data_IF_394127030218
#
_entry.id   IF_394127030218
#
_cell.length_a   1.000
_cell.length_b   1.000
_cell.length_c   1.000
_cell.angle_alpha   90.00
_cell.angle_beta   90.00
_cell.angle_gamma   90.00
#
_symmetry.space_group_name_H-M   'P 1'
#
loop_
_entity.id
_entity.type
_entity.pdbx_description
1 polymer ?
#
# COMPACT_ATOMS: atom_id res chain seq x y z
N UNK A 1 10.26 -6.94 -18.15
CA UNK A 1 10.16 -6.35 -19.63
C UNK A 1 10.17 -7.97 -20.04
N UNK A 2 8.79 -8.59 -20.56
CA UNK A 2 8.16 -9.96 -21.23
C UNK A 2 8.35 -9.88 -23.42
N UNK A 3 8.99 -10.89 -23.43
CA UNK A 3 8.65 -11.38 -24.95
C UNK A 3 8.32 -12.56 -25.08
N UNK A 4 6.68 -12.03 -26.12
CA UNK A 4 6.38 -13.05 -26.26
C UNK A 4 5.97 -13.46 -27.83
N UNK A 5 5.61 -14.13 -28.68
CA UNK A 5 4.98 -14.48 -29.67
C UNK A 5 3.48 -13.58 -30.07
N UNK A 6 3.39 -13.29 -30.85
CA UNK A 6 2.29 -12.62 -30.75
C UNK A 6 1.49 -12.88 -32.06
N UNK A 7 2.53 -13.47 -33.29
CA UNK A 7 2.26 -13.75 -34.37
C UNK A 7 3.22 -14.38 -34.87
N UNK A 8 2.69 -14.45 -36.74
CA UNK A 8 4.01 -14.92 -37.64
C UNK A 8 3.85 -13.53 -38.87
N UNK A 9 4.48 -12.44 -38.98
CA UNK A 9 4.69 -12.16 -40.02
C UNK A 9 4.18 -12.71 -41.45
N UNK A 10 3.40 -12.36 -42.29
CA UNK A 10 2.80 -13.15 -43.20
C UNK A 10 3.38 -12.89 -44.13
N UNK A 11 4.73 -11.88 -44.52
CA UNK A 11 5.19 -11.53 -45.50
C UNK A 11 6.55 -11.49 -45.30
N UNK A 12 7.43 -12.18 -44.16
CA UNK A 12 8.18 -12.46 -43.39
C UNK A 12 8.44 -14.02 -43.04
N UNK A 13 7.83 -14.39 -42.89
CA UNK A 13 7.32 -15.90 -42.17
C UNK A 13 8.47 -15.61 -40.80
N UNK A 14 8.55 -14.52 -40.66
CA UNK A 14 9.78 -14.26 -39.18
C UNK A 14 8.40 -14.12 -37.86
N UNK A 15 8.83 -14.82 -36.26
CA UNK A 15 8.14 -14.42 -35.45
C UNK A 15 8.00 -12.82 -34.91
N UNK A 16 6.49 -12.44 -34.67
CA UNK A 16 6.15 -11.15 -34.36
C UNK A 16 6.43 -11.19 -32.73
N UNK A 17 7.51 -10.57 -32.67
CA UNK A 17 7.82 -10.77 -30.89
C UNK A 17 7.19 -9.44 -30.55
N UNK A 18 6.34 -9.14 -29.14
CA UNK A 18 5.75 -7.91 -28.70
C UNK A 18 6.92 -8.53 -27.51
N UNK A 19 6.83 -6.81 -26.91
CA UNK A 19 7.62 -6.61 -25.61
C UNK A 19 6.54 -5.80 -25.25
N UNK A 20 6.03 -6.75 -23.57
CA UNK A 20 4.64 -6.24 -22.68
C UNK A 20 5.44 -5.62 -21.76
N UNK A 21 5.40 -4.81 -21.14
CA UNK A 21 5.57 -4.57 -19.00
C UNK A 21 4.44 -5.18 -18.53
N UNK A 22 5.05 -6.03 -17.30
CA UNK A 22 4.16 -7.00 -16.69
C UNK A 22 4.18 -6.65 -15.31
N UNK A 23 3.58 -6.94 -14.55
CA UNK A 23 3.80 -7.32 -13.01
C UNK A 23 3.22 -8.34 -12.95
N UNK A 24 3.62 -8.81 -11.67
CA UNK A 24 2.78 -10.39 -11.03
C UNK A 24 3.49 -10.73 -9.48
N UNK A 25 2.98 -11.19 -9.12
CA UNK A 25 3.12 -11.90 -7.52
C UNK A 25 3.81 -13.43 -7.76
N UNK A 26 4.90 -13.58 -7.45
CA UNK A 26 5.91 -14.83 -7.75
C UNK A 26 6.04 -15.49 -6.43
N UNK A 27 5.94 -16.47 -5.94
CA UNK A 27 6.50 -17.63 -5.03
C UNK A 27 7.49 -18.66 -5.08
N UNK A 28 8.01 -19.33 -4.15
CA UNK A 28 8.58 -19.95 -4.29
C UNK A 28 8.25 -21.47 -3.15
N UNK A 29 7.25 -21.65 -2.63
CA UNK A 29 6.82 -22.49 -1.47
C UNK A 29 7.40 -23.74 -1.97
N UNK A 30 7.48 -24.77 -2.67
CA UNK A 30 8.22 -25.83 -3.34
C UNK A 30 9.51 -25.71 -3.82
N UNK A 31 10.46 -24.68 -3.90
CA UNK A 31 11.54 -24.71 -4.60
C UNK A 31 11.49 -23.96 -5.74
N UNK A 32 10.85 -24.33 -7.43
CA UNK A 32 11.00 -23.51 -8.13
C UNK A 32 9.87 -22.24 -8.23
N UNK A 33 10.30 -20.81 -8.57
CA UNK A 33 9.72 -20.20 -8.39
C UNK A 33 8.17 -20.13 -9.37
N UNK A 34 7.70 -20.08 -9.00
CA UNK A 34 6.06 -20.09 -9.75
C UNK A 34 5.09 -18.53 -9.50
N UNK A 35 4.28 -18.45 -10.10
CA UNK A 35 3.49 -17.28 -10.67
C UNK A 35 2.15 -17.53 -9.59
N UNK A 36 2.11 -16.44 -8.21
CA UNK A 36 0.67 -16.90 -7.49
C UNK A 36 -0.39 -15.97 -8.61
N UNK A 37 -0.26 -14.64 -8.98
CA UNK A 37 -1.11 -13.63 -9.82
C UNK A 37 -0.16 -13.12 -10.83
N UNK A 38 -0.47 -12.84 -11.87
CA UNK A 38 -0.07 -11.54 -13.35
C UNK A 38 -0.87 -11.09 -13.63
N UNK A 39 -0.33 -9.62 -14.07
CA UNK A 39 -1.39 -8.73 -15.09
C UNK A 39 -1.41 -9.74 -16.66
N UNK A 40 -0.69 -10.57 -16.73
CA UNK A 40 -0.88 -11.35 -18.20
C UNK A 40 -1.89 -12.68 -17.88
N UNK A 41 -2.82 -12.67 -17.03
CA UNK A 41 -4.02 -13.49 -16.69
C UNK A 41 -4.82 -13.97 -17.77
N UNK A 42 -4.89 -13.27 -19.00
CA UNK A 42 -5.54 -13.23 -19.93
C UNK A 42 -5.19 -14.26 -21.52
N UNK A 43 -4.00 -14.55 -20.82
CA UNK A 43 -3.03 -15.17 -21.93
C UNK A 43 -3.71 -16.55 -22.15
N UNK A 44 -4.67 -16.81 -22.95
CA UNK A 44 -5.71 -18.53 -23.28
C UNK A 44 -5.30 -19.49 -22.51
N UNK A 45 -5.11 -19.93 -21.21
CA UNK A 45 -5.16 -20.87 -20.60
C UNK A 45 -5.41 -20.54 -18.82
N UNK A 46 -5.60 -19.52 -18.51
CA UNK A 46 -5.33 -19.56 -17.16
C UNK A 46 -6.65 -18.52 -16.51
N UNK A 47 -7.49 -19.07 -16.40
CA UNK A 47 -8.78 -18.13 -16.25
C UNK A 47 -8.84 -18.28 -14.33
N UNK A 48 -7.67 -18.66 -13.81
CA UNK A 48 -7.83 -18.35 -12.92
C UNK A 48 -6.82 -17.03 -12.30
N UNK A 49 -6.39 -16.57 -12.98
CA UNK A 49 -5.73 -15.48 -12.79
C UNK A 49 -6.63 -14.20 -13.07
N UNK A 50 -8.05 -14.69 -13.62
CA UNK A 50 -9.02 -13.56 -13.49
C UNK A 50 -8.89 -13.23 -11.98
N UNK A 51 -9.91 -11.83 -12.45
CA UNK A 51 -10.48 -10.87 -11.00
C UNK A 51 -11.61 -12.14 -10.77
N UNK A 52 -12.08 -12.34 -9.65
CA UNK A 52 -12.56 -13.13 -9.19
C UNK A 52 -14.29 -12.06 -9.10
N UNK A 53 -15.69 -12.99 -9.40
CA UNK A 53 -16.95 -12.25 -9.32
C UNK A 53 -16.91 -10.94 -10.61
N UNK A 54 -15.71 -10.84 -11.40
CA UNK A 54 -15.80 -9.76 -12.50
C UNK A 54 -16.28 -10.89 -13.79
N UNK A 55 -16.60 -9.90 -15.12
CA UNK A 55 -16.55 -10.72 -16.43
C UNK A 55 -15.70 -11.79 -16.75
N UNK A 56 -15.18 -12.74 -17.65
CA UNK A 56 -14.32 -13.44 -18.01
C UNK A 56 -13.49 -12.65 -18.75
N UNK A 57 -12.33 -12.96 -18.30
CA UNK A 57 -10.98 -12.02 -19.39
C UNK A 57 -10.93 -11.06 -17.98
N UNK A 58 -11.28 -10.62 -17.01
CA UNK A 58 -11.01 -9.29 -16.69
C UNK A 58 -9.49 -9.62 -15.85
N UNK A 59 -8.37 -9.13 -15.83
CA UNK A 59 -7.19 -9.38 -15.33
C UNK A 59 -7.05 -8.37 -14.12
N UNK A 60 -6.15 -8.21 -13.52
CA UNK A 60 -5.46 -7.11 -12.92
C UNK A 60 -4.43 -6.70 -12.81
N UNK A 61 -4.54 -5.37 -12.96
CA UNK A 61 -3.59 -4.24 -13.79
C UNK A 61 -2.04 -4.22 -12.68
N UNK A 62 -2.07 -4.34 -11.36
CA UNK A 62 -1.08 -3.70 -10.60
C UNK A 62 -1.67 -4.60 -8.89
N UNK A 63 -0.58 -5.10 -8.71
CA UNK A 63 -0.32 -5.56 -7.18
C UNK A 63 -0.04 -4.25 -6.03
N UNK A 64 -0.54 -3.75 -5.80
CA UNK A 64 0.41 -2.38 -4.61
C UNK A 64 0.50 -2.90 -3.19
N UNK A 65 1.59 -2.80 -2.92
CA UNK A 65 1.82 -3.18 -1.80
C UNK A 65 2.60 -4.45 -1.74
N UNK A 66 3.01 -4.59 -0.25
CA UNK A 66 3.96 -6.17 -0.61
C UNK A 66 2.81 -7.40 -0.16
N UNK A 67 2.49 -8.58 -1.16
CA UNK A 67 2.02 -9.73 -0.84
C UNK A 67 2.20 -10.40 0.51
N UNK A 68 1.60 -10.84 1.59
CA UNK A 68 1.58 -12.07 2.88
C UNK A 68 1.34 -13.28 2.09
N UNK A 69 2.18 -14.58 2.72
CA UNK A 69 2.17 -15.95 2.74
C UNK A 69 2.24 -16.67 3.87
N UNK A 70 0.99 -17.11 3.95
CA UNK A 70 0.77 -18.16 4.79
C UNK A 70 0.67 -19.49 5.12
N UNK A 71 0.60 -20.25 5.93
CA UNK A 71 0.61 -21.86 5.55
C UNK A 71 1.28 -22.40 4.71
N UNK A 72 2.64 -21.40 4.41
CA UNK A 72 3.55 -21.80 3.53
C UNK A 72 2.89 -22.24 2.21
N UNK A 73 1.96 -21.86 1.81
CA UNK A 73 1.34 -21.89 0.24
C UNK A 73 0.13 -21.15 -0.22
N UNK A 74 -0.40 -20.59 0.89
CA UNK A 74 -1.33 -19.25 0.79
C UNK A 74 -0.88 -17.66 0.06
N UNK A 75 -0.85 -17.23 -0.30
CA UNK A 75 -0.45 -16.04 -1.07
C UNK A 75 -1.94 -15.39 -0.79
N UNK A 76 -1.51 -14.31 -0.39
CA UNK A 76 -2.74 -13.08 -0.14
C UNK A 76 -2.15 -11.83 -0.25
N UNK A 77 -2.90 -10.96 -1.39
CA UNK A 77 -2.33 -9.88 -1.97
C UNK A 77 -3.89 -8.90 -1.82
N UNK A 78 -2.64 -7.83 -2.81
CA UNK A 78 -4.01 -6.37 -3.19
C UNK A 78 -4.22 -6.27 -4.23
N UNK A 79 -5.07 -6.24 -5.19
CA UNK A 79 -5.11 -6.54 -6.23
C UNK A 79 -6.27 -5.33 -7.04
N UNK A 80 -5.65 -4.34 -7.93
CA UNK A 80 -5.87 -3.36 -8.40
C UNK A 80 -6.84 -3.94 -10.01
N UNK A 81 -7.50 -3.28 -10.73
CA UNK A 81 -8.21 -3.48 -11.85
C UNK A 81 -8.61 -2.88 -12.31
N UNK A 82 -9.80 -2.84 -13.67
CA UNK A 82 -10.29 -2.08 -14.38
C UNK A 82 -11.40 -2.59 -14.40
N UNK A 83 -12.77 -1.80 -14.72
CA UNK A 83 -13.69 -2.61 -15.33
C UNK A 83 -14.94 -1.35 -15.39
N UNK A 84 -15.92 -1.39 -16.37
CA UNK A 84 -16.50 -0.45 -17.13
C UNK A 84 -15.61 1.25 -17.25
N UNK A 85 -14.75 1.44 -17.41
CA UNK A 85 -13.04 2.11 -17.44
C UNK A 85 -13.52 2.50 -15.86
N UNK A 86 -13.88 2.19 -14.94
CA UNK A 86 -13.77 2.70 -13.28
C UNK A 86 -12.42 1.58 -12.73
N UNK A 87 -11.50 2.36 -12.51
CA UNK A 87 -10.12 1.59 -11.37
C UNK A 87 -11.24 0.74 -10.33
N UNK A 88 -11.24 -0.05 -10.07
CA UNK A 88 -11.14 -1.16 -8.78
C UNK A 88 -9.76 -1.13 -7.74
N UNK A 89 -10.42 -2.02 -6.37
CA UNK A 89 -9.12 -2.13 -5.65
C UNK A 89 -9.32 -3.31 -4.56
N UNK A 90 -8.83 -4.26 -4.35
CA UNK A 90 -9.56 -5.44 -3.75
C UNK A 90 -8.53 -6.42 -2.79
N UNK A 91 -8.51 -7.52 -2.16
CA UNK A 91 -8.03 -8.07 -1.35
C UNK A 91 -8.34 -9.58 -1.71
N UNK A 92 -7.38 -10.09 -2.16
CA UNK A 92 -7.65 -11.80 -2.78
C UNK A 92 -7.04 -12.54 -2.53
N UNK A 93 -6.78 -13.76 -2.07
CA UNK A 93 -5.81 -14.99 -2.01
C UNK A 93 -5.61 -15.96 -3.05
N UNK A 94 -4.77 -16.86 -3.14
CA UNK A 94 -4.94 -18.02 -3.98
C UNK A 94 -3.65 -19.03 -3.24
N UNK A 95 -4.56 -20.50 -3.29
CA UNK A 95 -3.52 -21.69 -2.42
C UNK A 95 -2.27 -21.84 -3.75
N UNK A 96 -1.60 -21.82 -3.64
CA UNK A 96 -0.14 -22.95 -4.31
C UNK A 96 -0.23 -24.27 -3.82
N UNK A 97 0.20 -25.14 -5.56
CA UNK A 97 0.34 -26.14 -5.55
C UNK A 97 1.28 -26.98 -6.24
N UNK A 98 1.72 -28.40 -5.66
CA UNK A 98 3.40 -28.60 -5.70
C UNK A 98 3.45 -29.07 -6.98
N UNK A 99 2.59 -28.53 -7.88
CA UNK A 99 2.16 -28.95 -9.83
C UNK A 99 1.93 -28.12 -10.29
N UNK A 100 3.20 -27.03 -10.72
CA UNK A 100 3.01 -26.13 -11.47
C UNK A 100 2.97 -26.34 -13.12
N UNK A 101 1.74 -25.43 -13.15
CA UNK A 101 1.27 -25.90 -14.70
C UNK A 101 1.21 -24.63 -15.87
N UNK A 102 1.03 -24.65 -16.98
CA UNK A 102 1.88 -23.58 -18.16
C UNK A 102 3.03 -23.53 -18.15
N UNK A 103 3.94 -22.90 -19.38
CA UNK A 103 4.76 -22.90 -19.85
C UNK A 103 5.10 -21.48 -20.44
N UNK A 104 3.80 -20.80 -20.45
CA UNK A 104 4.08 -19.53 -21.65
C UNK A 104 3.53 -18.04 -20.67
N UNK A 105 4.33 -18.33 -19.37
CA UNK A 105 4.82 -17.26 -18.72
C UNK A 105 6.31 -17.46 -18.20
N UNK A 106 6.99 -16.45 -17.98
CA UNK A 106 8.07 -16.44 -17.37
C UNK A 106 8.13 -17.74 -16.26
N UNK A 107 7.19 -17.80 -15.55
CA UNK A 107 7.38 -18.57 -14.12
C UNK A 107 5.90 -19.78 -14.49
N UNK A 108 6.17 -21.00 -14.48
CA UNK A 108 4.84 -21.64 -14.67
C UNK A 108 3.89 -21.12 -13.32
N UNK A 109 2.40 -21.20 -13.67
CA UNK A 109 1.23 -20.61 -12.44
C UNK A 109 1.80 -22.05 -11.47
N UNK A 110 1.08 -21.62 -10.11
CA UNK A 110 1.00 -22.35 -9.08
C UNK A 110 -0.15 -22.99 -8.99
N UNK A 111 -0.04 -24.34 -9.61
CA UNK A 111 -1.03 -24.85 -9.69
C UNK A 111 -2.55 -24.29 -9.85
N UNK A 112 -3.42 -24.90 -10.10
CA UNK A 112 -4.81 -24.78 -10.32
C UNK A 112 -5.80 -24.10 -10.12
N UNK A 113 -5.69 -23.79 -8.59
CA UNK A 113 -6.40 -23.20 -7.86
C UNK A 113 -6.92 -21.84 -8.00
N UNK A 114 -7.98 -21.33 -7.76
CA UNK A 114 -8.62 -20.38 -8.46
C UNK A 114 -8.37 -19.61 -7.56
N UNK A 115 -8.29 -17.90 -7.78
CA UNK A 115 -8.03 -16.73 -6.82
C UNK A 115 -9.19 -16.61 -6.22
N UNK A 116 -9.30 -16.59 -5.04
CA UNK A 116 -10.31 -15.99 -4.24
C UNK A 116 -10.76 -14.49 -3.52
N UNK A 117 -11.60 -13.94 -3.65
CA UNK A 117 -11.83 -12.99 -3.16
C UNK A 117 -12.08 -12.77 -1.86
N UNK A 118 -11.19 -11.68 -1.15
CA UNK A 118 -11.77 -11.69 0.21
C UNK A 118 -12.89 -10.24 0.50
N UNK A 119 -12.31 -9.15 -0.21
CA UNK A 119 -12.93 -8.27 -0.49
C UNK A 119 -12.14 -7.33 -1.18
N UNK A 120 -13.80 -6.57 -2.17
CA UNK A 120 -13.42 -5.32 -3.10
C UNK A 120 -14.15 -3.90 -2.82
N UNK A 121 -13.97 -3.19 -3.41
CA UNK A 121 -14.74 -1.92 -3.43
C UNK A 121 -15.71 -1.93 -4.69
N UNK A 122 -16.13 -2.68 -5.47
CA UNK A 122 -16.90 -3.15 -6.10
C UNK A 122 -18.53 -4.57 -5.32
N UNK A 123 -18.11 -4.96 -4.41
CA UNK A 123 -19.13 -5.96 -4.39
C UNK A 123 -19.27 -6.48 -2.54
N UNK A 124 -18.29 -5.71 -2.14
CA UNK A 124 -18.47 -5.89 -0.57
C UNK A 124 -18.56 -4.60 0.62
N UNK A 125 -19.34 -4.95 1.12
CA UNK A 125 -19.97 -3.90 2.06
C UNK A 125 -19.29 -3.78 3.50
N UNK A 126 -19.18 -2.41 3.48
CA UNK A 126 -18.56 -2.64 5.01
C UNK A 126 -19.36 -3.04 6.14
N UNK A 127 -19.14 -4.06 6.86
CA UNK A 127 -19.42 -5.13 7.66
C UNK A 127 -20.37 -3.61 8.72
N UNK A 128 -21.68 -4.44 8.53
CA UNK A 128 -22.47 -3.47 9.47
C UNK A 128 -23.19 -2.32 8.78
N UNK A 129 -22.95 -1.87 7.33
CA UNK A 129 -23.41 -0.75 6.66
C UNK A 129 -24.25 -1.20 5.55
N UNK A 130 -24.54 -0.18 4.51
CA UNK A 130 -25.03 -0.58 3.19
C UNK A 130 -24.13 0.61 2.35
N UNK A 131 -22.60 0.48 2.99
CA UNK A 131 -22.02 1.02 2.05
C UNK A 131 -20.63 0.23 1.56
N UNK A 132 -20.24 0.72 0.57
CA UNK A 132 -19.45 -0.32 -0.31
C UNK A 132 -17.82 0.25 0.04
N UNK A 133 -17.09 -0.60 0.38
CA UNK A 133 -15.80 0.00 0.19
C UNK A 133 -15.41 1.04 -0.86
N UNK A 134 -14.79 1.97 -0.38
CA UNK A 134 -14.02 2.68 -1.56
C UNK A 134 -12.30 2.46 -1.61
N UNK A 135 -12.18 1.77 -0.61
CA UNK A 135 -10.50 1.56 -0.17
C UNK A 135 -10.22 0.20 0.24
N UNK A 136 -9.04 -0.41 -0.22
CA UNK A 136 -8.46 -1.55 0.79
C UNK A 136 -6.80 -1.23 1.34
N UNK A 137 -6.39 -1.48 1.89
CA UNK A 137 -5.24 -1.43 2.46
C UNK A 137 -4.38 -2.45 1.74
N UNK A 138 -3.07 -2.64 1.56
CA UNK A 138 -2.07 -4.64 1.60
C UNK A 138 -2.55 -5.09 2.63
N UNK A 139 -2.56 -6.41 2.56
CA UNK A 139 -3.03 -7.68 3.40
C UNK A 139 -1.85 -7.53 4.32
N UNK A 140 -2.26 -8.22 5.78
CA UNK A 140 -1.11 -8.91 6.54
C UNK A 140 -1.89 -10.40 6.96
N UNK A 141 -1.10 -11.49 6.96
CA UNK A 141 -1.43 -12.72 7.24
C UNK A 141 -0.75 -13.61 7.63
N UNK A 142 -1.34 -14.83 8.68
CA UNK A 142 -0.84 -15.55 9.31
C UNK A 142 -1.56 -16.38 9.99
N UNK A 143 -1.41 -18.01 10.20
CA UNK A 143 -2.44 -18.85 10.47
C UNK A 143 -3.72 -18.74 10.05
N UNK A 144 -3.44 -18.98 8.46
CA UNK A 144 -4.74 -19.30 7.53
C UNK A 144 -5.59 -17.87 7.80
N UNK A 145 -5.20 -16.84 8.00
CA UNK A 145 -5.96 -15.79 8.00
C UNK A 145 -5.65 -14.75 7.90
N UNK A 146 -6.33 -13.61 7.15
CA UNK A 146 -5.62 -12.23 6.62
C UNK A 146 -6.40 -11.30 7.57
N UNK A 147 -5.50 -10.17 7.97
CA UNK A 147 -5.88 -8.75 8.63
C UNK A 147 -5.72 -7.54 7.14
N UNK A 148 -6.46 -6.26 7.08
CA UNK A 148 -6.24 -5.48 6.45
C UNK A 148 -7.58 -4.58 7.02
N UNK A 149 -6.96 -3.31 6.38
CA UNK A 149 -7.47 -1.90 6.73
C UNK A 149 -8.61 -1.56 5.41
N UNK A 150 -9.50 -1.59 5.76
CA UNK A 150 -10.74 -1.03 4.86
C UNK A 150 -11.59 0.26 4.60
N UNK A 151 -11.90 1.14 4.21
CA UNK A 151 -12.85 2.57 4.21
C UNK A 151 -13.40 2.81 3.05
N UNK A 152 -14.58 3.57 3.10
CA UNK A 152 -15.40 4.24 1.96
C UNK A 152 -14.82 5.19 1.11
N UNK A 153 -13.55 5.65 1.85
CA UNK A 153 -13.05 6.78 1.07
C UNK A 153 -12.05 6.32 1.05
N UNK A 154 -10.79 6.24 0.68
CA UNK A 154 -9.42 6.72 0.61
C UNK A 154 -8.71 7.92 1.39
N UNK A 155 -8.80 9.54 0.60
CA UNK A 155 -8.53 10.37 1.20
C UNK A 155 -9.26 11.14 2.82
N UNK A 156 -10.31 10.37 2.79
CA UNK A 156 -11.16 11.50 3.66
C UNK A 156 -12.11 10.49 4.43
N UNK A 157 -11.47 9.16 4.99
CA UNK A 157 -12.58 8.08 5.39
C UNK A 157 -13.39 8.38 6.77
N UNK A 158 -14.63 7.84 6.38
CA UNK A 158 -15.67 8.54 7.47
C UNK A 158 -16.64 7.19 8.06
N UNK A 159 -15.73 6.02 7.49
CA UNK A 159 -16.63 4.42 7.57
C UNK A 159 -15.39 3.75 7.38
N UNK A 160 -15.52 2.44 8.41
CA UNK A 160 -14.43 1.49 7.73
C UNK A 160 -13.68 1.42 9.34
N UNK A 161 -12.50 0.62 8.94
CA UNK A 161 -11.81 -0.27 9.90
C UNK A 161 -10.60 -1.22 9.63
N UNK A 162 -10.37 -2.03 10.50
CA UNK A 162 -9.70 -3.15 10.62
C UNK A 162 -10.68 -4.22 10.09
N UNK A 163 -10.05 -5.05 9.49
CA UNK A 163 -10.77 -6.23 9.42
C UNK A 163 -10.25 -7.55 9.24
N UNK A 164 -10.67 -8.86 9.71
CA UNK A 164 -10.30 -9.79 9.54
C UNK A 164 -10.92 -11.07 8.99
N UNK A 165 -10.29 -12.20 8.11
CA UNK A 165 -10.96 -12.88 7.91
C UNK A 165 -10.17 -14.34 7.61
N UNK A 166 -10.94 -15.57 7.95
CA UNK A 166 -10.33 -16.88 7.43
C UNK A 166 -10.20 -17.02 6.00
N UNK A 167 -9.08 -17.74 5.70
CA UNK A 167 -8.70 -17.99 4.21
C UNK A 167 -9.21 -19.07 3.75
N UNK A 168 -10.67 -19.16 3.61
CA UNK A 168 -12.13 -20.04 3.07
C UNK A 168 -12.47 -19.76 1.86
N UNK A 169 -13.19 -20.55 1.38
CA UNK A 169 -13.65 -20.15 -0.23
C UNK A 169 -14.79 -19.21 -0.12
N UNK A 170 -15.14 -19.22 1.28
CA UNK A 170 -16.19 -18.12 1.21
C UNK A 170 -15.92 -17.46 2.62
N UNK A 171 -14.96 -16.17 2.56
CA UNK A 171 -14.42 -15.52 3.39
C UNK A 171 -15.33 -14.33 4.25
N UNK A 172 -15.60 -14.44 5.21
CA UNK A 172 -16.43 -13.71 6.04
C UNK A 172 -15.39 -12.50 6.91
N UNK A 173 -15.91 -11.61 7.03
CA UNK A 173 -15.62 -10.43 7.54
C UNK A 173 -15.66 -10.00 8.78
N UNK A 174 -14.67 -10.17 9.87
CA UNK A 174 -15.00 -9.92 10.98
C UNK A 174 -14.38 -8.51 11.76
N UNK A 175 -14.92 -7.28 12.02
CA UNK A 175 -14.70 -6.11 12.70
C UNK A 175 -13.66 -6.34 13.62
N UNK A 176 -12.46 -5.69 13.54
CA UNK A 176 -11.52 -5.67 14.40
C UNK A 176 -11.45 -4.70 15.67
N UNK A 177 -11.58 -3.39 14.96
CA UNK A 177 -11.53 -2.00 15.15
C UNK A 177 -12.54 -1.03 14.13
N UNK A 178 -12.95 0.03 14.49
CA UNK A 178 -13.61 0.55 13.52
C UNK A 178 -13.47 2.16 13.69
N UNK A 179 -13.54 2.99 12.74
CA UNK A 179 -13.51 4.72 13.01
C UNK A 179 -15.07 4.80 13.58
N UNK A 180 -14.57 5.15 14.66
CA UNK A 180 -15.77 5.64 15.77
C UNK A 180 -15.51 4.93 17.19
N UNK A 181 -14.89 3.79 17.05
CA UNK A 181 -14.67 3.28 17.93
C UNK A 181 -13.73 4.05 19.11
N UNK A 182 -14.32 3.88 20.74
CA UNK A 182 -13.41 4.38 21.40
C UNK A 182 -12.06 4.19 21.63
N UNK A 183 -11.05 5.25 21.81
CA UNK A 183 -9.61 5.33 22.38
C UNK A 183 -9.19 4.64 23.41
N UNK A 184 -8.51 3.26 23.44
CA UNK A 184 -8.09 2.69 24.73
C UNK A 184 -7.77 3.84 25.74
N UNK A 185 -8.26 3.64 27.30
CA UNK A 185 -7.31 4.80 28.16
C UNK A 185 -7.54 5.98 27.77
N UNK A 186 -8.29 6.71 26.68
CA UNK A 186 -9.05 7.50 26.49
C UNK A 186 -10.04 7.77 27.34
N UNK A 187 -10.87 9.06 27.02
CA UNK A 187 -12.10 9.76 27.50
C UNK A 187 -13.34 9.05 26.98
N UNK A 188 -14.42 9.43 27.39
CA UNK A 188 -15.61 8.64 26.54
C UNK A 188 -15.68 9.33 25.06
N UNK A 189 -15.39 10.46 24.90
CA UNK A 189 -15.05 11.29 23.71
C UNK A 189 -14.01 11.22 22.92
N UNK A 190 -12.97 10.26 23.55
CA UNK A 190 -12.00 10.06 22.06
C UNK A 190 -12.03 8.83 21.44
N UNK A 191 -12.66 8.94 20.16
CA UNK A 191 -12.89 7.99 19.11
C UNK A 191 -12.01 8.01 18.27
N UNK A 192 -11.36 6.55 17.15
CA UNK A 192 -10.92 6.98 16.11
C UNK A 192 -11.57 7.27 15.09
N UNK A 193 -11.00 8.70 14.76
CA UNK A 193 -11.17 9.49 13.44
C UNK A 193 -10.84 8.92 12.22
N UNK A 194 -9.25 8.83 12.44
CA UNK A 194 -9.07 7.81 11.15
C UNK A 194 -7.70 6.59 11.84
N UNK A 195 -7.20 5.74 10.82
CA UNK A 195 -6.68 4.17 11.17
C UNK A 195 -6.02 4.13 10.17
N UNK A 196 -4.73 3.52 10.47
CA UNK A 196 -3.46 3.74 9.38
C UNK A 196 -3.66 2.06 8.07
N UNK A 197 -3.53 2.24 6.98
CA UNK A 197 -3.60 1.34 5.89
C UNK A 197 -2.39 -0.17 6.17
N UNK A 198 -1.51 0.48 7.12
CA UNK A 198 -0.44 -0.41 7.16
C UNK A 198 -1.17 -1.20 8.89
N UNK A 199 -1.48 -2.46 8.68
CA UNK A 199 -1.60 -3.09 9.88
C UNK A 199 -0.55 -4.64 9.76
N UNK A 200 0.13 -4.99 11.37
CA UNK A 200 0.93 -5.92 11.34
C UNK A 200 -0.39 -7.15 11.92
N UNK A 201 0.13 -8.13 11.61
CA UNK A 201 -0.33 -9.73 12.26
C UNK A 201 0.28 -10.89 12.04
N UNK A 202 0.13 -11.43 13.37
CA UNK A 202 1.40 -12.62 13.62
C UNK A 202 0.52 -13.72 13.86
N UNK A 203 -1.05 -13.86 13.37
CA UNK A 203 -1.78 -14.62 13.86
C UNK A 203 -3.21 -14.79 14.82
N UNK A 204 -2.40 -13.90 15.84
CA UNK A 204 -3.27 -13.18 17.35
C UNK A 204 -3.24 -11.95 16.92
N UNK A 205 -2.09 -11.20 17.26
CA UNK A 205 -1.87 -9.59 17.38
C UNK A 205 -2.52 -8.97 16.15
N UNK A 206 -2.93 -8.05 16.23
CA UNK A 206 -2.87 -6.76 15.17
C UNK A 206 -2.35 -5.78 15.27
N UNK A 207 -1.43 -5.14 15.21
CA UNK A 207 -0.67 -3.89 14.82
C UNK A 207 -0.87 -2.70 14.36
N UNK A 208 -1.26 -1.42 14.60
CA UNK A 208 -1.33 -0.72 13.36
C UNK A 208 -1.84 0.68 14.13
N UNK A 209 -1.53 1.61 13.63
CA UNK A 209 -1.66 3.41 13.84
C UNK A 209 -2.92 3.68 13.77
N UNK A 210 -3.07 4.69 14.68
CA UNK A 210 -4.74 5.18 14.60
C UNK A 210 -4.13 6.84 15.05
N UNK A 211 -5.88 7.83 15.00
CA UNK A 211 -5.85 8.79 15.17
C UNK A 211 -7.36 9.28 15.67
N UNK A 212 -7.54 10.51 16.88
CA UNK A 212 -8.04 10.94 17.41
C UNK A 212 -7.98 12.31 17.45
N UNK A 213 -9.53 12.94 18.18
CA UNK A 213 -9.58 14.29 18.59
C UNK A 213 -9.89 14.92 16.91
N UNK A 214 -10.35 16.53 17.22
CA UNK A 214 -10.45 17.12 15.95
C UNK A 214 -9.02 18.18 15.74
N UNK A 215 -7.97 18.10 16.87
CA UNK A 215 -6.84 19.10 16.52
C UNK A 215 -5.91 18.69 15.38
N UNK A 216 -5.79 19.34 14.77
CA UNK A 216 -4.64 18.98 13.40
C UNK A 216 -3.12 20.00 14.01
N UNK A 217 -2.17 19.47 13.27
CA UNK A 217 -1.29 20.76 12.92
C UNK A 217 -0.51 20.60 11.49
N UNK A 218 0.06 21.38 11.13
CA UNK A 218 0.74 21.25 9.67
C UNK A 218 2.25 21.15 9.61
N UNK A 219 2.47 20.21 8.66
CA UNK A 219 3.55 19.82 8.41
C UNK A 219 4.44 20.06 7.53
N UNK A 220 5.69 20.64 7.67
CA UNK A 220 6.39 21.15 5.78
C UNK A 220 7.69 20.06 5.46
N UNK A 221 6.86 19.28 4.45
CA UNK A 221 7.52 17.77 3.88
C UNK A 221 8.81 18.35 2.78
N UNK A 222 9.54 18.53 3.21
CA UNK A 222 11.04 19.11 2.23
C UNK A 222 10.75 17.95 1.01
N UNK A 223 11.16 18.41 -0.66
CA UNK A 223 11.34 18.26 -1.54
C UNK A 223 12.37 16.83 -1.17
N UNK A 224 12.41 15.54 -1.93
CA UNK A 224 13.22 14.79 -1.36
C UNK A 224 15.10 15.29 -2.77
N UNK A 225 15.72 15.39 -1.57
CA UNK A 225 17.22 15.51 -2.41
C UNK A 225 18.00 13.94 -2.89
N UNK A 226 17.22 12.80 -2.56
CA UNK A 226 18.01 11.31 -2.99
C UNK A 226 16.90 10.59 -3.51
N UNK A 227 17.38 9.38 -4.72
CA UNK A 227 16.78 8.72 -5.10
C UNK A 227 15.87 8.88 -6.73
N UNK A 228 14.88 8.88 -7.24
CA UNK A 228 14.61 8.76 -8.30
C UNK A 228 14.59 10.31 -8.59
N UNK A 229 14.93 10.61 -10.02
CA UNK A 229 15.93 12.00 -10.64
C UNK A 229 14.28 13.05 -10.86
N UNK A 230 13.64 12.09 -11.88
CA UNK A 230 12.56 12.98 -12.13
C UNK A 230 11.60 13.39 -11.20
N UNK A 231 11.06 12.65 -10.12
CA UNK A 231 10.28 12.86 -8.94
C UNK A 231 11.00 13.98 -7.97
N UNK A 232 12.09 14.22 -8.16
CA UNK A 232 13.05 15.30 -7.43
C UNK A 232 12.70 16.19 -8.21
N UNK A 233 13.37 15.92 -9.34
CA UNK A 233 13.41 17.61 -10.55
C UNK A 233 11.46 17.92 -10.38
N UNK A 234 10.63 17.41 -10.48
CA UNK A 234 9.29 17.47 -10.33
C UNK A 234 8.75 18.28 -8.97
N UNK A 235 8.80 17.32 -8.04
CA UNK A 235 8.70 18.53 -6.73
C UNK A 235 8.99 19.25 -6.88
N UNK A 236 10.72 19.63 -6.76
CA UNK A 236 11.07 20.90 -7.29
C UNK A 236 11.27 21.95 -8.05
N UNK A 237 10.09 21.79 -9.08
CA UNK A 237 9.41 22.37 -10.14
C UNK A 237 10.78 22.50 -11.21
N UNK A 238 11.15 21.37 -11.41
CA UNK A 238 12.37 21.38 -12.29
C UNK A 238 12.36 20.70 -13.42
N UNK A 239 11.45 19.47 -13.18
CA UNK A 239 11.68 18.23 -14.56
C UNK A 239 10.80 19.09 -15.72
N UNK A 240 11.99 18.47 -17.17
CA UNK A 240 11.99 19.12 -18.16
C UNK A 240 11.18 18.10 -18.89
N UNK A 241 9.69 18.18 -19.35
CA UNK A 241 9.24 17.20 -20.54
C UNK A 241 10.29 16.87 -21.73
N UNK A 242 10.57 15.60 -22.18
CA UNK A 242 11.24 15.47 -23.15
C UNK A 242 10.60 14.92 -24.02
N UNK A 243 10.81 15.11 -25.29
CA UNK A 243 9.98 13.72 -26.66
C UNK A 243 10.67 12.68 -26.86
N UNK A 244 10.12 11.96 -27.76
CA UNK A 244 10.30 10.37 -27.92
C UNK A 244 12.21 10.74 -28.38
N UNK A 245 12.76 11.74 -28.92
CA UNK A 245 14.07 11.82 -29.33
C UNK A 245 15.19 12.45 -27.75
N UNK A 246 14.20 12.05 -26.64
CA UNK A 246 15.03 12.79 -25.49
C UNK A 246 15.28 14.01 -25.51
N UNK A 247 14.63 15.27 -26.38
CA UNK A 247 15.17 16.21 -26.57
C UNK A 247 13.95 16.99 -25.88
N UNK A 248 14.20 18.28 -24.95
CA UNK A 248 13.46 19.57 -24.35
C UNK A 248 12.06 19.79 -25.18
N UNK A 249 10.90 19.06 -24.45
CA UNK A 249 9.34 19.18 -25.65
C UNK A 249 9.56 20.83 -25.47
N UNK A 250 9.49 21.64 -26.58
CA UNK A 250 9.59 23.02 -26.55
C UNK A 250 7.55 23.46 -26.58
N UNK A 251 7.85 24.40 -25.98
CA UNK A 251 6.22 25.32 -25.78
C UNK A 251 5.87 26.07 -26.92
N UNK A 252 5.19 25.71 -28.17
CA UNK A 252 5.17 26.05 -29.55
C UNK A 252 4.71 27.54 -29.60
N UNK A 253 4.57 28.68 -28.55
CA UNK A 253 4.14 29.89 -28.72
C UNK A 253 5.43 30.47 -28.15
N UNK A 254 6.17 30.28 -27.16
CA UNK A 254 7.06 30.76 -27.19
C UNK A 254 8.74 29.76 -27.00
N UNK A 255 8.53 29.07 -27.49
CA UNK A 255 9.92 28.47 -27.94
C UNK A 255 10.95 27.92 -26.64
N UNK A 256 10.26 27.62 -25.54
CA UNK A 256 10.81 27.54 -24.19
C UNK A 256 10.50 26.05 -23.97
N UNK A 257 11.72 25.34 -23.44
CA UNK A 257 11.10 24.10 -22.91
C UNK A 257 10.02 24.10 -21.71
N UNK A 258 9.74 22.96 -21.92
CA UNK A 258 8.27 22.65 -20.91
C UNK A 258 8.90 22.41 -19.96
N UNK A 259 8.88 22.75 -18.65
CA UNK A 259 8.85 22.62 -17.41
C UNK A 259 7.54 22.36 -16.67
N UNK A 260 8.04 21.05 -15.94
CA UNK A 260 6.96 21.08 -15.16
C UNK A 260 7.27 20.89 -13.60
N UNK A 261 6.13 21.32 -12.82
CA UNK A 261 6.74 20.90 -11.40
C UNK A 261 4.99 20.94 -10.42
N UNK A 262 5.31 20.29 -9.24
CA UNK A 262 4.43 20.06 -8.46
C UNK A 262 3.61 21.50 -7.94
N UNK A 263 2.30 21.41 -8.46
CA UNK A 263 1.59 22.52 -7.79
C UNK A 263 1.36 22.75 -6.50
N UNK A 264 1.21 21.78 -6.01
CA UNK A 264 1.46 21.60 -4.49
C UNK A 264 2.46 22.28 -3.88
N UNK A 265 3.56 22.05 -4.49
CA UNK A 265 5.07 22.59 -3.80
C UNK A 265 5.25 24.07 -4.22
N UNK A 266 5.58 24.67 -2.75
CA UNK A 266 6.57 25.89 -2.42
C UNK A 266 7.54 26.40 -2.79
N UNK A 267 7.88 26.97 -3.70
CA UNK A 267 9.73 27.08 -3.72
C UNK A 267 9.96 28.47 -3.75
N UNK A 268 10.94 28.72 -2.73
CA UNK A 268 11.52 30.08 -2.77
C UNK A 268 13.39 30.28 -3.21
N UNK A 269 13.70 31.05 -3.73
CA UNK A 269 14.55 31.14 -4.42
C UNK A 269 15.79 31.21 -3.48
N UNK A 270 16.72 30.20 -3.63
CA UNK A 270 17.89 29.81 -3.24
C UNK A 270 17.25 28.34 -1.79
N UNK A 271 15.98 28.20 -1.71
CA UNK A 271 15.61 26.98 -0.67
C UNK A 271 15.36 25.96 -1.49
N UNK A 272 15.56 25.31 -0.90
CA UNK A 272 14.41 23.79 -0.78
C UNK A 272 13.37 23.65 -1.39
N UNK A 273 12.28 23.57 -1.97
CA UNK A 273 10.63 23.41 -1.71
C UNK A 273 10.22 22.83 -0.85
N UNK A 274 8.84 23.06 -0.70
CA UNK A 274 8.39 22.23 0.19
C UNK A 274 6.95 21.78 -0.01
N UNK A 275 6.19 20.86 0.83
CA UNK A 275 5.19 21.07 0.26
C UNK A 275 4.03 20.92 2.18
N UNK A 276 2.91 21.98 2.18
CA UNK A 276 2.61 21.81 3.48
C UNK A 276 1.15 20.35 3.70
N UNK A 277 1.33 19.88 4.37
CA UNK A 277 0.13 18.73 5.05
C UNK A 277 -0.28 18.99 6.17
N UNK A 278 -1.66 19.19 6.74
CA UNK A 278 -2.51 18.59 7.44
C UNK A 278 -2.26 17.23 8.04
N UNK A 279 -1.83 17.26 9.86
CA UNK A 279 -1.88 15.65 9.91
C UNK A 279 -2.80 15.88 10.94
N UNK A 280 -3.45 14.52 11.65
CA UNK A 280 -3.70 14.63 13.17
C UNK A 280 -2.59 14.69 14.19
N UNK A 281 -3.31 15.67 15.34
CA UNK A 281 -2.40 16.14 16.41
C UNK A 281 -1.93 14.85 17.10
N UNK A 282 -3.29 14.11 17.54
CA UNK A 282 -3.56 12.97 18.37
C UNK A 282 -3.39 11.58 17.92
N UNK A 283 -2.08 11.21 17.76
CA UNK A 283 -1.71 9.49 17.30
C UNK A 283 -1.36 8.82 17.83
N UNK A 284 -1.57 7.44 17.96
CA UNK A 284 -0.95 6.51 18.52
C UNK A 284 -0.44 5.24 17.80
N UNK A 285 -0.14 4.50 18.55
CA UNK A 285 0.60 2.69 18.23
C UNK A 285 -0.61 2.04 18.59
N UNK A 286 -1.04 1.22 18.43
CA UNK A 286 -2.53 0.16 19.18
C UNK A 286 -1.98 -1.32 18.91
N UNK A 287 -2.46 -2.28 19.85
CA UNK A 287 -2.43 -3.48 19.25
C UNK A 287 -3.68 -4.22 19.25
N UNK A 288 -4.07 -4.85 19.00
CA UNK A 288 -5.60 -5.48 19.22
C UNK A 288 -5.34 -7.24 18.82
N UNK A 289 -5.96 -7.60 20.50
CA UNK A 289 -5.76 -9.14 20.54
C UNK A 289 -6.66 -9.81 20.10
N UNK A 290 -7.05 -10.35 18.71
CA UNK A 290 -7.99 -11.41 18.24
C UNK A 290 -8.63 -12.21 19.26
N UNK A 291 -8.02 -12.51 20.35
CA UNK A 291 -8.85 -13.93 21.15
C UNK A 291 -9.73 -13.00 22.26
N UNK A 292 -8.87 -12.19 22.50
CA UNK A 292 -9.32 -11.48 23.75
C UNK A 292 -10.57 -10.14 23.46
N UNK A 293 -10.58 -9.94 21.88
CA UNK A 293 -11.51 -9.18 21.82
C UNK A 293 -10.61 -7.42 21.82
N UNK A 294 -9.47 -7.52 23.05
CA UNK A 294 -9.17 -6.33 23.65
C UNK A 294 -8.10 -5.09 22.72
N UNK A 295 -8.14 -4.29 22.39
CA UNK A 295 -7.29 -3.11 21.89
C UNK A 295 -6.21 -2.65 22.84
N UNK A 296 -5.09 -2.15 22.87
CA UNK A 296 -4.44 -1.55 24.03
C UNK A 296 -3.81 -0.34 23.01
N UNK A 297 -3.35 0.69 24.45
CA UNK A 297 -2.37 1.67 23.17
C UNK A 297 -1.09 1.64 23.75
N UNK A 298 -0.16 1.55 22.99
CA UNK A 298 1.24 1.66 23.14
C UNK A 298 2.13 2.75 23.84
N UNK A 299 1.45 3.40 22.55
CA UNK A 299 2.59 4.87 22.20
C UNK A 299 1.26 5.41 21.64
N UNK A 300 1.72 7.14 22.22
CA UNK A 300 1.08 8.10 21.54
C UNK A 300 1.92 9.24 21.40
N UNK A 301 1.23 10.67 20.37
CA UNK A 301 2.05 11.85 20.33
C UNK A 301 2.12 12.77 21.56
N UNK A 302 1.61 12.45 22.82
CA UNK A 302 1.74 12.75 23.95
C UNK A 302 2.10 12.45 24.76
N UNK A 303 3.35 11.29 24.90
CA UNK A 303 4.37 10.63 25.19
C UNK A 303 5.59 11.18 24.79
N UNK A 304 5.71 10.09 24.02
CA UNK A 304 7.53 10.41 24.04
C UNK A 304 7.75 11.00 22.63
N UNK A 305 6.44 10.70 21.57
CA UNK A 305 6.96 11.12 20.50
C UNK A 305 5.97 12.14 19.74
N UNK A 306 6.59 12.79 18.31
CA UNK A 306 6.19 14.04 18.08
C UNK A 306 5.14 13.83 16.62
N UNK A 307 5.57 12.53 16.00
CA UNK A 307 4.89 11.72 14.94
C UNK A 307 5.17 10.01 15.03
N UNK A 308 4.06 9.84 14.51
CA UNK A 308 3.97 8.48 14.45
C UNK A 308 3.87 7.96 12.62
N UNK A 309 3.91 9.24 12.14
CA UNK A 309 4.01 8.97 10.07
C UNK A 309 5.06 9.51 9.89
N UNK A 310 5.50 8.45 8.74
CA UNK A 310 6.39 8.85 7.36
C UNK A 310 5.95 9.30 6.46
N UNK A 311 6.63 9.84 5.43
CA UNK A 311 6.14 10.86 4.70
C UNK A 311 7.40 10.14 3.37
N UNK A 312 6.86 9.51 2.14
CA UNK A 312 7.98 9.75 1.09
C UNK A 312 7.40 9.84 -0.06
N UNK A 313 7.82 11.01 -1.02
CA UNK A 313 7.66 11.33 -2.27
C UNK A 313 7.82 10.28 -3.27
N UNK A 314 6.23 10.00 -3.26
CA UNK A 314 6.27 8.34 -4.27
C UNK A 314 5.56 8.62 -5.63
N UNK A 315 5.52 7.76 -6.27
CA UNK A 315 4.62 8.22 -7.34
C UNK A 315 5.22 8.28 -9.24
N UNK A 316 4.32 8.03 -9.84
CA UNK A 316 4.93 8.94 -11.48
C UNK A 316 4.39 10.19 -11.60
N UNK A 317 5.86 10.90 -11.94
CA UNK A 317 5.75 12.56 -12.31
C UNK A 317 5.07 12.40 -13.96
N UNK A 318 4.35 13.29 -14.24
CA UNK A 318 4.43 13.55 -15.87
C UNK A 318 5.34 13.73 -16.88
N UNK A 319 5.25 13.47 -17.65
CA UNK A 319 6.41 13.38 -18.54
C UNK A 319 7.36 12.85 -18.03
N UNK A 320 7.62 11.41 -17.36
CA UNK A 320 8.66 10.63 -16.38
C UNK A 320 8.51 9.61 -17.44
N UNK A 321 10.19 9.15 -18.05
CA UNK A 321 10.52 8.36 -18.68
C UNK A 321 11.36 8.78 -19.92
N UNK A 322 12.62 8.51 -20.40
CA UNK A 322 12.74 8.25 -21.60
C UNK A 322 12.21 7.58 -22.65
N UNK A 323 11.64 8.51 -23.58
CA UNK A 323 10.63 8.34 -24.55
C UNK A 323 10.56 7.57 -25.08
N UNK A 324 9.70 5.98 -24.28
CA UNK A 324 8.93 5.49 -24.65
C UNK A 324 7.78 5.50 -23.80
N UNK A 325 7.07 6.77 -24.38
CA UNK A 325 5.52 6.46 -23.90
C UNK A 325 4.99 5.97 -25.49
N UNK A 326 4.22 4.90 -25.11
CA UNK A 326 2.88 3.95 -25.84
C UNK A 326 2.19 5.57 -25.39
N UNK A 327 1.21 6.21 -26.08
CA UNK A 327 0.17 7.15 -25.75
C UNK A 327 -0.71 6.23 -25.19
N UNK A 328 -0.97 6.34 -24.08
CA UNK A 328 -2.05 5.23 -23.72
C UNK A 328 -1.49 4.66 -22.17
N UNK A 329 -0.04 4.77 -22.12
CA UNK A 329 0.05 4.41 -20.11
C UNK A 329 -0.30 4.80 -19.26
N UNK A 330 -0.03 6.55 -19.77
CA UNK A 330 -0.56 7.38 -18.57
C UNK A 330 -1.42 7.53 -17.79
N UNK A 331 -2.58 6.77 -17.74
CA UNK A 331 -3.99 7.02 -17.10
C UNK A 331 -4.26 6.11 -15.78
N UNK A 332 -2.99 4.89 -15.61
CA UNK A 332 -2.92 4.05 -14.66
C UNK A 332 -1.70 3.96 -13.43
N UNK A 333 -0.88 5.23 -13.67
CA UNK A 333 0.10 5.24 -13.00
C UNK A 333 -0.36 6.52 -11.52
N UNK A 334 -0.30 6.11 -10.44
CA UNK A 334 -0.37 6.87 -9.89
C UNK A 334 0.26 8.15 -9.68
N UNK A 335 0.14 9.52 -9.39
CA UNK A 335 0.54 10.33 -9.59
C UNK A 335 1.62 10.70 -8.11
N UNK A 336 2.70 11.42 -8.54
CA UNK A 336 3.55 12.06 -7.86
C UNK A 336 3.20 12.55 -6.73
N UNK A 337 3.08 12.16 -5.36
CA UNK A 337 2.74 12.73 -4.43
C UNK A 337 3.90 12.96 -2.91
N UNK A 338 3.64 13.39 -2.16
CA UNK A 338 3.75 12.56 -0.61
C UNK A 338 2.94 11.69 0.08
N UNK A 339 3.19 10.51 0.54
CA UNK A 339 2.37 9.37 1.04
C UNK A 339 3.17 9.46 2.25
N UNK A 340 1.85 9.31 3.06
CA UNK A 340 2.47 8.77 4.37
C UNK A 340 1.97 7.32 4.94
N UNK A 341 3.26 6.30 5.83
CA UNK A 341 2.52 5.55 6.52
C UNK A 341 3.30 5.12 7.72
N UNK A 342 2.62 4.56 8.66
CA UNK A 342 3.12 4.08 9.56
C UNK A 342 3.56 2.88 9.29
N UNK A 343 4.78 2.59 10.37
CA UNK A 343 5.68 1.04 10.36
C UNK A 343 5.78 0.17 11.87
N UNK A 344 4.46 -0.21 11.58
CA UNK A 344 4.12 -1.22 12.66
C UNK A 344 4.43 -2.91 12.47
N UNK A 345 5.40 -3.39 13.68
CA UNK A 345 5.29 -4.99 13.11
C UNK A 345 4.66 -5.42 14.87
N UNK A 346 4.49 -6.36 14.86
CA UNK A 346 4.23 -6.99 16.19
C UNK A 346 4.43 -8.76 16.15
N UNK A 347 5.14 -9.39 17.32
CA UNK A 347 5.07 -10.49 17.41
C UNK A 347 4.46 -11.09 19.19
N UNK A 348 3.84 -12.16 18.60
CA UNK A 348 3.65 -12.79 20.61
C UNK A 348 4.45 -13.51 21.09
N UNK A 349 4.54 -13.62 22.22
CA UNK A 349 5.49 -14.23 23.03
C UNK A 349 5.24 -15.40 23.66
N UNK A 350 5.15 -16.38 23.16
CA UNK A 350 4.87 -17.89 24.07
C UNK A 350 3.40 -17.97 24.05
N UNK A 351 2.55 -18.49 24.71
CA UNK A 351 1.11 -18.99 25.11
C UNK A 351 0.28 -17.54 25.52
N UNK A 352 0.87 -16.78 26.22
CA UNK A 352 0.05 -15.52 27.09
C UNK A 352 -0.26 -14.41 26.53
N UNK A 353 -0.79 -13.36 26.89
CA UNK A 353 -1.45 -12.34 26.26
C UNK A 353 0.12 -11.05 26.16
N UNK A 354 1.14 -11.72 26.04
CA UNK A 354 2.74 -10.80 25.96
C UNK A 354 2.80 -10.93 24.45
N UNK A 355 3.01 -9.79 24.13
CA UNK A 355 3.75 -9.43 22.76
C UNK A 355 5.10 -8.30 22.77
N UNK A 356 5.55 -8.51 21.61
CA UNK A 356 6.39 -7.04 21.15
C UNK A 356 6.00 -6.13 20.22
N UNK A 357 6.06 -5.43 20.38
CA UNK A 357 5.90 -4.68 18.92
C UNK A 357 7.29 -3.57 18.61
N UNK A 358 7.09 -3.29 17.60
CA UNK A 358 8.32 -2.84 16.92
C UNK A 358 7.53 -1.30 16.05
N UNK A 359 8.10 0.00 16.57
CA UNK A 359 7.23 0.88 15.14
C UNK A 359 8.53 1.92 14.85
N UNK A 360 8.76 2.33 13.81
CA UNK A 360 9.15 3.70 13.77
C UNK A 360 8.47 5.24 14.08
N UNK A 361 9.47 6.14 14.71
CA UNK A 361 8.64 6.99 15.19
C UNK A 361 9.94 8.37 15.44
N UNK A 362 9.16 9.81 15.31
CA UNK A 362 10.02 10.44 15.17
C UNK A 362 9.94 11.52 16.68
N UNK A 363 11.35 12.10 17.13
CA UNK A 363 11.22 13.00 17.75
C UNK A 363 11.92 14.42 17.21
N UNK A 364 11.45 15.55 17.77
CA UNK A 364 11.74 16.64 17.45
C UNK A 364 11.28 18.28 18.49
N UNK A 365 11.95 19.04 18.38
CA UNK A 365 11.55 20.05 18.45
C UNK A 365 10.13 20.68 17.14
N UNK A 366 8.79 21.01 17.41
CA UNK A 366 8.43 21.50 16.27
C UNK A 366 7.78 22.63 16.20
N UNK A 367 8.47 23.82 15.76
CA UNK A 367 8.37 24.86 15.76
C UNK A 367 7.62 25.85 14.78
N UNK A 368 6.93 26.33 14.48
CA UNK A 368 6.42 27.31 12.84
C UNK A 368 5.73 26.44 11.99
N UNK A 369 5.90 24.62 11.92
CA UNK A 369 5.15 23.92 10.79
C UNK A 369 6.71 23.31 10.65
N UNK A 370 7.69 23.41 11.25
CA UNK A 370 8.99 22.91 10.91
C UNK A 370 9.72 22.27 12.23
N UNK A 371 10.24 20.92 11.99
CA UNK A 371 10.99 19.81 12.80
C UNK A 371 12.01 20.64 13.09
N UNK A 372 12.15 21.14 14.38
CA UNK A 372 14.45 21.00 14.65
C UNK A 372 14.73 20.09 15.09
N UNK A 373 15.65 19.90 14.38
CA UNK A 373 16.62 18.75 15.09
C UNK A 373 16.19 17.68 15.17
N UNK A 374 15.01 17.13 14.22
CA UNK A 374 14.35 16.07 13.98
C UNK A 374 15.50 14.41 13.87
N UNK A 375 14.78 13.52 15.04
CA UNK A 375 15.49 12.19 14.78
C UNK A 375 14.30 11.01 14.49
N UNK A 376 14.68 10.39 13.73
CA UNK A 376 13.73 9.52 13.30
C UNK A 376 14.50 8.24 14.20
N UNK A 377 13.91 7.15 14.61
CA UNK A 377 13.68 6.04 15.31
C UNK A 377 12.71 4.70 14.83
N UNK A 378 13.75 3.62 15.51
CA UNK A 378 13.09 2.09 15.13
C UNK A 378 13.32 2.23 17.08
N UNK A 379 11.83 1.79 17.33
CA UNK A 379 11.49 1.37 19.19
C UNK A 379 10.65 0.37 18.87
N UNK A 380 11.48 -0.71 20.15
CA UNK A 380 10.78 -1.55 20.76
C UNK A 380 9.99 -1.09 22.05
N UNK A 381 8.82 -2.08 22.15
CA UNK A 381 8.05 -2.00 23.55
C UNK A 381 7.71 -3.59 23.71
N UNK A 382 8.03 -3.95 24.85
CA UNK A 382 7.16 -4.90 25.24
C UNK A 382 5.80 -5.19 26.12
N UNK A 383 4.82 -5.97 25.57
CA UNK A 383 3.48 -5.65 26.45
C UNK A 383 3.03 -7.27 27.15
N UNK A 384 2.59 -7.20 28.24
CA UNK A 384 2.66 -6.16 29.32
C UNK A 384 3.84 -5.82 30.05
N UNK A 385 4.50 -4.15 29.84
CA UNK A 385 5.65 -3.78 30.92
C UNK A 385 5.15 -3.75 31.91
N UNK A 386 5.97 -4.32 32.90
CA UNK A 386 6.43 -4.06 33.93
C UNK A 386 6.90 -3.36 34.80
N UNK A 387 6.17 -1.87 35.03
CA UNK A 387 7.09 -0.80 35.06
C UNK A 387 8.48 -0.37 34.64
N UNK A 388 8.24 0.83 34.00
CA UNK A 388 8.91 1.46 33.09
C UNK A 388 9.11 0.85 31.97
N UNK A 389 8.02 1.30 30.62
CA UNK A 389 8.21 1.09 29.28
C UNK A 389 10.14 1.72 28.84
N UNK A 390 10.73 0.62 28.87
CA UNK A 390 11.56 0.30 28.24
C UNK A 390 12.12 0.55 26.48
N UNK A 391 11.79 1.75 26.20
CA UNK A 391 11.59 2.34 24.56
C UNK A 391 13.42 1.95 24.16
N UNK A 392 13.70 1.30 23.60
CA UNK A 392 14.89 0.98 23.06
C UNK A 392 15.00 1.22 21.81
N UNK A 393 15.74 2.56 21.37
CA UNK A 393 16.29 2.67 20.47
C UNK A 393 17.33 1.15 19.91
N UNK A 394 16.87 1.14 18.50
CA UNK A 394 17.33 -0.12 17.68
C UNK A 394 18.43 1.01 16.68
N UNK A 395 19.97 0.96 17.59
CA UNK A 395 21.07 1.22 16.24
C UNK A 395 20.99 0.41 15.13
#
# INVERSE_FOLDING_TARGET
>A
MWRYVTGIDPNTGEEIETRVGTTGIYTNPFGPLITAASKLGGVSAFNFFSVPGELAGTVFDVFPGAPAVTDGSRVVFKGNYTTDGIGRTGIYYRTMEDQPIGNDHLFPAGGAADTVMIANNRHTLIPGTDVLFGSTSPPSAADGKVVFAGFDNEEAPTLGGLYLAELESQPALVTLVSIGDQIPGGTANDTFNNLGEGGAFDGRFVGFWGAWGSETRTLRLYCPTEGNKDRIDYCNQELLCLDPQGQPKMIPATGMPTILGDPLSQCAQGKPCYQERTVPRNQGIFVHDTQSGRTVRLTDTDMEFDELLFWNYSGKPPCSGSGHGEEGAEDDAEPARFRSSAFVAVAGRGSGASFNTVFKARRGEFENGIYQNPVDGIYQRIWPGTGRDLFTLLD
#
